data_IF_201247269810
#
_entry.id   IF_201247269810
#
_cell.length_a   1.000
_cell.length_b   1.000
_cell.length_c   1.000
_cell.angle_alpha   90.00
_cell.angle_beta   90.00
_cell.angle_gamma   90.00
#
_symmetry.space_group_name_H-M   'P 1'
#
loop_
_entity.id
_entity.type
_entity.pdbx_description
1 polymer ?
#
# COMPACT_ATOMS: atom_id res chain seq x y z
N UNK A 1 1.38 -18.42 -8.80
CA UNK A 1 2.14 -18.51 -7.25
C UNK A 1 2.13 -16.77 -7.43
N UNK A 2 1.38 -15.71 -6.85
CA UNK A 2 1.15 -14.10 -6.42
C UNK A 2 2.55 -14.10 -5.78
N UNK A 3 4.00 -13.94 -6.15
CA UNK A 3 5.31 -13.71 -5.50
C UNK A 3 5.09 -12.31 -5.13
N UNK A 4 5.62 -11.89 -3.64
CA UNK A 4 5.68 -11.00 -3.41
C UNK A 4 6.18 -9.53 -4.08
N UNK A 5 6.92 -9.97 -5.13
CA UNK A 5 7.04 -8.86 -6.41
C UNK A 5 6.31 -8.49 -6.90
N UNK A 6 4.93 -9.45 -6.94
CA UNK A 6 3.99 -8.49 -7.84
C UNK A 6 2.94 -8.06 -7.07
N UNK A 7 2.88 -8.49 -5.86
CA UNK A 7 2.47 -7.32 -4.75
C UNK A 7 2.92 -5.74 -4.54
N UNK A 8 4.44 -6.02 -4.20
CA UNK A 8 5.05 -4.75 -4.43
C UNK A 8 4.66 -4.30 -5.67
N UNK A 9 5.04 -5.06 -6.78
CA UNK A 9 4.44 -3.92 -8.22
C UNK A 9 3.19 -3.23 -8.13
N UNK A 10 2.19 -4.09 -7.63
CA UNK A 10 0.54 -3.83 -7.84
C UNK A 10 0.15 -2.38 -6.47
N UNK A 11 1.00 -2.74 -5.46
CA UNK A 11 1.42 -1.85 -3.89
C UNK A 11 2.14 -0.32 -4.48
N UNK A 12 3.01 -0.38 -5.32
CA UNK A 12 4.15 0.46 -6.11
C UNK A 12 3.13 1.33 -7.11
N UNK A 13 2.27 0.57 -8.02
CA UNK A 13 1.05 1.45 -8.81
C UNK A 13 -0.20 2.18 -8.42
N UNK A 14 -0.62 0.97 -7.42
CA UNK A 14 -1.49 1.81 -6.98
C UNK A 14 -1.16 3.22 -5.28
N UNK A 15 -0.21 3.30 -5.17
CA UNK A 15 0.68 4.65 -4.28
C UNK A 15 0.91 5.84 -5.18
N UNK A 16 1.19 5.36 -6.95
CA UNK A 16 1.19 6.05 -7.88
C UNK A 16 0.18 6.45 -8.32
N UNK A 17 -1.07 6.11 -8.93
CA UNK A 17 -2.33 6.48 -9.40
C UNK A 17 -2.88 6.82 -7.75
N UNK A 18 -2.61 6.60 -6.90
CA UNK A 18 -3.05 7.61 -5.08
C UNK A 18 -1.92 9.00 -5.27
N UNK A 19 -1.08 9.25 -5.69
CA UNK A 19 -0.57 10.39 -5.38
C UNK A 19 -0.92 11.26 -6.87
N UNK A 20 -0.92 10.71 -7.80
CA UNK A 20 -1.31 11.34 -9.02
C UNK A 20 -2.70 11.61 -8.98
N UNK A 21 -4.02 11.11 -9.13
CA UNK A 21 -5.32 10.96 -8.86
C UNK A 21 -5.98 11.65 -7.49
N UNK A 22 -5.51 11.01 -6.34
CA UNK A 22 -6.13 11.15 -5.07
C UNK A 22 -5.10 11.59 -4.34
N UNK A 23 -4.68 13.20 -4.77
CA UNK A 23 -3.97 14.00 -4.02
C UNK A 23 -4.09 14.43 -2.25
N UNK A 24 -5.49 13.94 -2.05
CA UNK A 24 -5.83 13.94 -0.86
C UNK A 24 -5.57 13.06 0.28
N UNK A 25 -5.68 11.83 -0.40
CA UNK A 25 -5.08 10.60 0.20
C UNK A 25 -3.98 10.32 0.42
N UNK A 26 -2.75 11.27 -0.44
CA UNK A 26 -1.45 11.33 0.01
C UNK A 26 -1.27 11.20 1.66
N UNK A 27 -1.87 12.14 2.43
CA UNK A 27 -1.87 12.77 3.76
C UNK A 27 -2.21 10.84 4.51
N UNK A 28 -2.97 10.27 4.29
CA UNK A 28 -3.51 8.79 5.06
C UNK A 28 -2.22 7.60 4.60
N UNK A 29 -1.34 7.79 3.53
CA UNK A 29 -0.39 7.08 2.88
C UNK A 29 1.12 7.76 3.89
N UNK A 30 1.25 8.82 4.26
CA UNK A 30 2.29 8.89 4.75
C UNK A 30 2.13 8.17 6.44
N UNK A 31 1.26 8.46 6.66
CA UNK A 31 0.97 7.81 8.02
C UNK A 31 1.16 6.44 8.61
N UNK A 32 0.81 5.87 6.98
CA UNK A 32 0.60 4.60 7.30
C UNK A 32 1.95 4.12 6.30
N UNK A 33 3.29 4.62 6.27
CA UNK A 33 4.19 4.20 6.27
C UNK A 33 5.13 4.52 7.05
N UNK A 34 4.96 4.86 8.23
CA UNK A 34 5.71 4.94 9.63
C UNK A 34 5.49 3.63 10.35
N UNK A 35 4.24 3.12 9.70
CA UNK A 35 3.81 1.69 10.83
C UNK A 35 4.21 0.42 10.20
N UNK A 36 4.64 0.61 8.62
CA UNK A 36 5.70 -0.49 7.81
C UNK A 36 6.75 -0.57 8.48
N UNK A 37 7.30 -1.32 9.27
CA UNK A 37 8.81 -1.10 9.44
C UNK A 37 9.71 -0.62 8.24
N UNK A 38 10.21 0.05 8.42
CA UNK A 38 11.57 0.39 7.19
C UNK A 38 12.88 -0.10 7.34
N UNK A 39 12.67 -1.21 6.73
CA UNK A 39 13.89 -2.19 5.99
C UNK A 39 14.91 -2.19 6.92
N UNK A 40 15.18 -2.36 8.43
CA UNK A 40 16.29 -3.07 9.27
C UNK A 40 15.85 -4.61 9.56
N UNK A 41 15.17 -5.36 8.77
CA UNK A 41 15.07 -6.99 9.23
C UNK A 41 15.66 -7.65 8.13
N UNK A 42 16.76 -7.62 7.90
CA UNK A 42 17.41 -8.61 7.02
C UNK A 42 16.93 -10.16 6.83
N UNK A 43 16.46 -10.72 8.17
CA UNK A 43 16.17 -11.96 8.21
C UNK A 43 14.17 -11.67 8.26
N UNK A 44 13.34 -10.80 8.09
CA UNK A 44 12.26 -10.25 7.86
C UNK A 44 11.90 -11.00 6.45
N UNK A 45 10.94 -12.27 6.28
CA UNK A 45 10.44 -12.92 5.22
C UNK A 45 9.52 -11.66 5.05
N UNK A 46 9.52 -10.72 4.09
CA UNK A 46 8.25 -9.67 3.74
C UNK A 46 6.87 -10.49 3.70
N UNK A 47 5.99 -10.90 5.00
CA UNK A 47 5.61 -11.74 4.84
C UNK A 47 4.48 -11.40 3.44
N UNK A 48 4.22 -12.24 2.44
CA UNK A 48 3.28 -11.70 1.49
C UNK A 48 1.84 -11.75 2.17
N UNK A 49 1.39 -12.60 2.95
CA UNK A 49 0.29 -11.80 3.68
C UNK A 49 0.15 -10.04 4.30
N UNK A 50 1.44 -9.82 5.24
CA UNK A 50 1.51 -8.33 5.07
C UNK A 50 1.37 -7.48 4.18
N UNK A 51 1.49 -7.70 2.98
CA UNK A 51 1.99 -6.87 1.33
C UNK A 51 0.48 -6.53 0.81
N UNK A 52 -0.24 -7.81 1.20
CA UNK A 52 -1.22 -8.12 0.62
C UNK A 52 -2.32 -7.17 1.68
N UNK A 53 -2.26 -7.16 2.76
CA UNK A 53 -3.27 -6.73 3.95
C UNK A 53 -3.16 -5.08 3.25
N UNK A 54 -1.69 -4.52 3.22
CA UNK A 54 -1.18 -2.90 3.07
C UNK A 54 -1.59 -3.09 1.57
N UNK A 55 -2.12 -3.75 0.64
CA UNK A 55 -2.61 -3.33 -0.74
C UNK A 55 -3.80 -3.73 -0.65
N UNK A 56 -4.53 -4.44 0.11
CA UNK A 56 -6.38 -3.99 0.35
C UNK A 56 -6.74 -2.63 1.08
N UNK A 57 -5.66 -2.49 1.92
CA UNK A 57 -6.03 -0.77 2.83
C UNK A 57 -5.87 0.39 1.92
N UNK A 58 -5.09 0.05 0.79
CA UNK A 58 -4.88 1.13 -0.56
C UNK A 58 -6.06 0.51 -1.12
N UNK A 59 -6.69 0.03 -1.88
CA UNK A 59 -7.70 -0.37 -1.80
C UNK A 59 -8.49 -0.02 -1.53
N UNK A 60 -9.07 0.16 -0.38
CA UNK A 60 -10.31 0.37 0.91
C UNK A 60 -9.79 1.65 0.65
N UNK A 61 -8.65 1.95 0.62
CA UNK A 61 -8.98 3.75 0.62
C UNK A 61 -9.06 4.37 -0.27
N UNK A 62 -8.87 4.22 -1.46
CA UNK A 62 -9.41 4.62 -2.86
C UNK A 62 -11.05 4.41 -2.72
N UNK A 63 -11.36 3.17 -2.61
CA UNK A 63 -12.71 2.59 -2.75
C UNK A 63 -13.62 3.09 -2.23
N UNK A 64 -13.21 3.65 -0.44
CA UNK A 64 -14.36 4.77 0.05
C UNK A 64 -14.03 6.48 -0.40
N UNK A 65 -12.82 6.53 -1.08
CA UNK A 65 -12.62 8.05 -1.04
C UNK A 65 -13.64 7.53 -3.31
N UNK A 66 -13.85 7.13 -3.67
CA UNK A 66 -14.61 7.08 -4.61
C UNK A 66 -16.58 7.23 -4.38
N UNK A 67 -16.61 5.98 -3.41
CA UNK A 67 -18.26 5.86 -2.80
C UNK A 67 -18.84 7.55 -1.93
N UNK A 68 -17.45 8.16 -1.25
CA UNK A 68 -17.95 9.21 -0.41
C UNK A 68 -17.87 10.55 -1.46
N UNK A 69 -18.04 10.66 -2.94
CA UNK A 69 -17.58 11.15 -3.78
C UNK A 69 -18.33 11.40 -5.47
#
# INVERSE_FOLDING_TARGET
MNTSQELLTKISQKTIEIKEHYPELQKYLDETRITLPHGDNSDAKVDTESLQNYLNSLNEMVDKYKSNS
#
